data_IF_800536920052
#
_entry.id   IF_800536920052
#
_cell.length_a   1.000
_cell.length_b   1.000
_cell.length_c   1.000
_cell.angle_alpha   90.00
_cell.angle_beta   90.00
_cell.angle_gamma   90.00
#
_symmetry.space_group_name_H-M   'P 1'
#
loop_
_entity.id
_entity.type
_entity.pdbx_description
1 polymer ?
#
# COMPACT_ATOMS: atom_id res chain seq x y z
N UNK A 1 23.99 -0.85 8.02
CA UNK A 1 23.10 -1.38 6.57
C UNK A 1 22.06 -2.02 6.63
N UNK A 2 21.82 -3.58 6.65
CA UNK A 2 21.63 -4.22 6.61
C UNK A 2 20.40 -4.63 7.71
N UNK A 3 20.33 -4.46 9.01
CA UNK A 3 19.93 -4.51 10.07
C UNK A 3 18.65 -3.06 9.78
N UNK A 4 18.96 -2.24 9.28
CA UNK A 4 18.08 -0.95 8.96
C UNK A 4 17.15 -0.99 8.11
N UNK A 5 17.36 -1.94 6.99
CA UNK A 5 16.39 -2.58 5.88
C UNK A 5 15.59 -3.55 6.55
N UNK A 6 16.29 -4.56 7.38
CA UNK A 6 15.13 -5.68 8.23
C UNK A 6 14.15 -5.27 8.83
N UNK A 7 14.52 -4.09 9.81
CA UNK A 7 13.61 -3.41 10.38
C UNK A 7 12.55 -2.51 9.72
N UNK A 8 12.94 -2.02 9.11
CA UNK A 8 12.41 -1.04 7.92
C UNK A 8 10.88 -2.09 6.85
N UNK A 9 11.22 -3.46 6.64
CA UNK A 9 10.36 -4.44 6.19
C UNK A 9 10.15 -5.31 7.09
N UNK A 10 10.03 -5.38 8.23
CA UNK A 10 9.64 -5.45 9.58
C UNK A 10 8.21 -4.67 9.74
N UNK A 11 8.62 -3.03 10.25
CA UNK A 11 7.61 -2.80 10.42
C UNK A 11 6.27 -2.69 9.38
N UNK A 12 6.67 -2.60 7.82
CA UNK A 12 5.86 -3.05 6.88
C UNK A 12 4.57 -3.62 6.81
N UNK A 13 5.14 -5.11 7.44
CA UNK A 13 4.67 -6.17 7.79
C UNK A 13 3.29 -6.09 8.39
N UNK A 14 3.31 -5.46 9.24
CA UNK A 14 1.95 -5.79 10.01
C UNK A 14 0.98 -4.73 9.47
N UNK A 15 0.97 -3.91 8.65
CA UNK A 15 -0.21 -3.19 7.57
C UNK A 15 -0.71 -4.02 6.64
N UNK A 16 0.12 -5.01 5.80
CA UNK A 16 0.13 -5.94 5.14
C UNK A 16 -0.73 -7.09 5.43
N UNK A 17 -0.54 -7.40 6.40
CA UNK A 17 -1.21 -8.79 7.19
C UNK A 17 -3.14 -8.12 7.90
N UNK A 18 -2.73 -7.03 8.17
CA UNK A 18 -4.60 -6.40 7.51
C UNK A 18 -5.11 -6.42 6.46
N UNK A 19 -4.05 -6.59 4.76
CA UNK A 19 -4.68 -6.26 3.81
C UNK A 19 -5.41 -7.87 3.19
N UNK A 20 -4.73 -8.72 3.93
CA UNK A 20 -4.95 -10.48 3.75
C UNK A 20 -6.91 -10.19 4.07
N UNK A 21 -6.60 -9.91 5.45
CA UNK A 21 -8.28 -10.04 6.32
C UNK A 21 -9.33 -9.21 5.18
N UNK A 22 -8.91 -7.76 4.86
CA UNK A 22 -9.92 -6.90 4.06
C UNK A 22 -10.27 -7.57 3.28
N UNK A 23 -8.86 -8.11 2.06
CA UNK A 23 -9.15 -8.61 0.96
C UNK A 23 -10.40 -9.73 0.95
N UNK A 24 -10.34 -10.63 2.03
CA UNK A 24 -11.30 -11.82 2.24
C UNK A 24 -12.38 -11.37 2.48
N UNK A 25 -12.75 -10.32 3.28
CA UNK A 25 -13.89 -9.83 3.74
C UNK A 25 -14.82 -8.87 2.61
N UNK A 26 -14.08 -8.19 1.64
CA UNK A 26 -14.21 -7.39 0.63
C UNK A 26 -14.52 -8.63 -0.97
N UNK A 27 -14.19 -9.47 -0.86
CA UNK A 27 -14.39 -10.29 -1.61
C UNK A 27 -15.73 -11.46 -1.10
N UNK A 28 -15.58 -11.77 0.18
CA UNK A 28 -16.82 -12.56 0.19
C UNK A 28 -18.32 -11.60 0.47
N UNK A 29 -18.24 -10.36 0.76
CA UNK A 29 -18.99 -9.28 0.85
C UNK A 29 -19.21 -9.22 -0.85
N UNK A 30 -18.38 -9.12 -1.64
CA UNK A 30 -18.82 -8.77 -3.19
C UNK A 30 -19.70 -10.06 -3.84
N UNK A 31 -19.54 -11.13 -3.63
CA UNK A 31 -19.99 -12.32 -3.86
C UNK A 31 -21.40 -12.45 -3.27
N UNK A 32 -21.47 -12.31 -1.69
CA UNK A 32 -22.96 -12.28 -1.50
C UNK A 32 -24.05 -10.71 -1.84
N UNK A 33 -23.23 -10.04 -2.29
CA UNK A 33 -23.79 -8.98 -2.95
C UNK A 33 -24.10 -8.93 -4.24
N UNK A 34 -23.66 -10.34 -5.18
CA UNK A 34 -23.40 -10.05 -6.15
C UNK A 34 -25.24 -10.91 -6.76
N UNK A 35 -25.79 -10.66 -7.77
CA UNK A 35 -27.27 -10.57 -8.21
C UNK A 35 -26.77 -12.33 -9.03
N UNK A 36 -25.93 -11.59 -9.81
CA UNK A 36 -25.30 -13.14 -10.44
C UNK A 36 -25.21 -14.29 -10.07
N UNK A 37 -24.47 -14.54 -9.24
CA UNK A 37 -23.88 -15.36 -8.30
C UNK A 37 -24.90 -15.65 -7.00
N UNK A 38 -25.91 -14.74 -6.34
CA UNK A 38 -26.83 -15.30 -5.00
C UNK A 38 -27.90 -14.84 -5.65
N UNK A 39 -28.14 -14.56 -6.44
CA UNK A 39 -29.94 -14.16 -7.75
C UNK A 39 -30.34 -12.86 -6.93
N UNK A 40 -31.63 -12.69 -7.10
CA UNK A 40 -32.87 -12.21 -6.69
C UNK A 40 -32.84 -11.40 -5.43
N UNK A 41 -32.37 -12.77 -4.12
CA UNK A 41 -31.95 -12.36 -2.94
C UNK A 41 -30.69 -11.32 -2.76
N UNK A 42 -30.35 -11.00 -3.65
CA UNK A 42 -29.03 -9.80 -3.71
C UNK A 42 -29.21 -8.43 -4.41
N UNK A 43 -30.43 -8.56 -4.99
CA UNK A 43 -31.16 -7.55 -5.47
C UNK A 43 -30.67 -5.90 -4.22
N UNK A 44 -30.38 -4.45 -4.77
CA UNK A 44 -30.48 -3.55 -4.03
C UNK A 44 -31.49 -2.96 -3.14
N UNK A 45 -32.39 -3.19 -3.44
CA UNK A 45 -33.53 -3.73 -2.75
C UNK A 45 -33.74 -4.22 -0.95
N UNK A 46 -33.32 -5.20 -1.13
CA UNK A 46 -33.76 -6.87 -0.08
C UNK A 46 -32.55 -5.85 0.73
N UNK A 47 -33.07 -6.74 1.87
CA UNK A 47 -32.61 -6.67 3.17
C UNK A 47 -30.99 -7.24 3.54
N UNK A 48 -31.08 -8.45 2.76
CA UNK A 48 -29.78 -9.10 2.11
C UNK A 48 -28.35 -8.72 1.91
N UNK A 49 -28.89 -7.53 0.79
CA UNK A 49 -28.34 -6.77 0.26
C UNK A 49 -27.57 -6.00 0.99
N UNK A 50 -28.52 -4.86 1.46
CA UNK A 50 -28.29 -3.98 2.90
C UNK A 50 -27.45 -3.87 3.63
N UNK A 51 -27.64 -5.19 4.19
CA UNK A 51 -26.69 -6.11 5.28
C UNK A 51 -25.16 -6.57 4.90
N UNK A 52 -25.03 -7.03 3.71
CA UNK A 52 -23.68 -7.12 3.43
C UNK A 52 -23.37 -6.48 2.77
N UNK A 53 -23.71 -5.03 2.03
CA UNK A 53 -23.05 -3.72 1.86
C UNK A 53 -22.86 -2.99 2.70
N UNK A 54 -23.53 -2.69 3.69
CA UNK A 54 -22.74 -2.22 4.64
C UNK A 54 -21.56 -3.07 5.53
N UNK A 55 -21.85 -4.89 5.77
CA UNK A 55 -20.37 -5.05 5.76
C UNK A 55 -18.56 -4.97 4.99
N UNK A 56 -19.79 -4.81 3.49
CA UNK A 56 -18.70 -4.39 2.46
C UNK A 56 -17.97 -2.89 2.70
N UNK A 57 -18.53 -2.23 3.41
CA UNK A 57 -18.36 -0.64 3.33
C UNK A 57 -17.19 -0.55 4.43
N UNK A 58 -17.74 -1.62 5.79
CA UNK A 58 -16.27 -1.17 6.54
C UNK A 58 -15.10 -2.29 6.14
N UNK A 59 -15.48 -3.32 5.62
CA UNK A 59 -14.48 -3.85 5.04
C UNK A 59 -13.22 -3.06 3.85
N UNK A 60 -13.87 -2.43 3.32
CA UNK A 60 -12.66 -1.24 2.46
C UNK A 60 -12.06 -0.02 3.15
N UNK A 61 -12.80 -0.15 4.38
CA UNK A 61 -11.58 0.81 5.20
C UNK A 61 -10.15 0.78 5.04
N UNK A 62 -9.89 -0.61 5.54
CA UNK A 62 -8.48 -0.77 5.26
C UNK A 62 -7.07 0.08 3.84
N UNK A 63 -8.16 -0.56 2.77
CA UNK A 63 -7.88 -0.31 1.21
C UNK A 63 -8.54 1.41 1.04
N UNK A 64 -9.46 1.99 1.65
CA UNK A 64 -9.12 3.76 1.50
C UNK A 64 -8.54 4.46 2.24
N UNK A 65 -7.41 3.27 3.84
CA UNK A 65 -6.84 4.15 4.25
C UNK A 65 -5.31 3.60 4.79
N UNK A 66 -4.99 3.00 3.30
CA UNK A 66 -3.45 2.37 3.21
C UNK A 66 -2.56 3.25 3.69
N UNK A 67 -2.23 4.44 3.37
CA UNK A 67 -1.44 5.32 3.69
C UNK A 67 -1.30 5.73 5.04
N UNK A 68 -2.25 6.06 5.37
CA UNK A 68 -2.74 6.09 7.28
C UNK A 68 -2.17 4.96 8.39
N UNK A 69 -2.59 3.64 7.78
CA UNK A 69 -2.22 2.35 8.38
C UNK A 69 -0.35 2.11 8.33
N UNK A 70 0.15 2.72 7.53
CA UNK A 70 1.69 3.01 7.07
C UNK A 70 2.50 3.88 7.97
N UNK A 71 1.90 4.91 7.81
CA UNK A 71 2.26 6.01 8.74
C UNK A 71 2.10 5.86 10.06
N UNK A 72 1.43 5.11 10.63
CA UNK A 72 1.34 4.66 11.83
C UNK A 72 2.30 3.45 12.41
N UNK A 73 1.88 2.23 11.24
CA UNK A 73 2.90 1.09 11.63
C UNK A 73 4.34 1.78 11.45
N UNK A 74 5.11 2.37 10.90
CA UNK A 74 6.23 2.63 10.33
C UNK A 74 7.43 2.61 11.75
N UNK A 75 6.83 3.94 12.77
CA UNK A 75 7.09 4.23 14.15
C UNK A 75 6.97 2.99 14.84
N UNK A 76 6.28 2.10 14.87
CA UNK A 76 6.48 0.83 15.99
C UNK A 76 7.83 0.07 15.63
N UNK A 77 8.26 -0.29 14.58
CA UNK A 77 9.47 -0.95 14.00
C UNK A 77 11.07 -0.10 14.45
N UNK A 78 10.62 1.46 14.07
CA UNK A 78 11.89 2.53 13.77
C UNK A 78 11.87 3.06 14.47
N UNK A 79 11.26 3.59 15.69
CA UNK A 79 11.21 4.37 16.46
C UNK A 79 12.25 3.64 18.21
N UNK A 80 13.44 4.01 18.56
CA UNK A 80 14.24 4.06 18.93
C UNK A 80 13.24 3.91 20.75
N UNK A 81 12.59 4.52 21.12
CA UNK A 81 11.72 4.85 22.34
C UNK A 81 10.25 5.29 22.43
N UNK A 82 9.41 4.60 23.26
CA UNK A 82 8.40 5.49 23.22
C UNK A 82 7.60 5.36 22.00
N UNK A 83 7.35 4.20 21.11
CA UNK A 83 6.81 3.97 20.06
C UNK A 83 5.52 4.64 20.10
N UNK A 84 4.93 3.86 21.29
CA UNK A 84 3.25 4.54 20.80
C UNK A 84 3.51 5.60 20.49
N UNK A 85 4.04 7.30 21.52
CA UNK A 85 4.25 8.31 20.87
C UNK A 85 4.70 8.71 19.54
N UNK A 86 5.94 8.30 19.24
CA UNK A 86 6.29 8.49 17.66
C UNK A 86 4.91 7.53 16.88
N UNK A 87 3.76 6.69 17.09
CA UNK A 87 2.69 6.38 16.11
C UNK A 87 1.80 7.76 16.04
N UNK A 88 1.48 8.41 17.31
CA UNK A 88 0.50 9.64 17.46
C UNK A 88 1.38 10.97 16.80
N UNK A 89 2.47 10.97 16.94
CA UNK A 89 3.57 12.36 16.13
C UNK A 89 3.08 12.05 14.99
N UNK A 90 3.47 10.69 14.48
CA UNK A 90 3.40 10.20 12.99
C UNK A 90 1.75 10.18 12.69
N UNK A 91 0.54 9.92 13.27
CA UNK A 91 -0.78 9.95 12.67
C UNK A 91 -1.07 12.04 12.71
N UNK A 92 -0.82 12.35 13.45
CA UNK A 92 -0.47 14.07 13.96
C UNK A 92 -0.25 14.61 12.48
N UNK A 93 1.00 14.68 12.01
CA UNK A 93 1.90 15.46 11.51
C UNK A 93 1.60 15.00 10.16
N UNK A 94 1.14 13.52 9.67
CA UNK A 94 0.74 13.23 8.26
C UNK A 94 -0.79 13.74 8.40
N UNK A 95 -1.75 14.02 8.90
CA UNK A 95 -2.60 14.74 8.60
C UNK A 95 -2.20 16.32 8.49
N UNK A 96 -1.53 16.95 9.45
CA UNK A 96 -1.04 18.01 9.09
C UNK A 96 -0.28 18.27 7.90
N UNK A 97 0.27 17.33 7.43
CA UNK A 97 0.91 18.05 6.15
C UNK A 97 -0.18 17.95 4.98
N UNK A 98 -1.18 16.62 4.74
CA UNK A 98 -2.11 16.40 3.75
C UNK A 98 -3.12 17.93 4.53
N UNK A 99 -3.20 18.62 5.31
CA UNK A 99 -4.32 19.98 5.66
C UNK A 99 -3.21 21.02 4.82
N UNK A 100 -1.94 21.10 4.99
CA UNK A 100 -1.01 22.15 4.66
C UNK A 100 -1.42 21.74 2.91
N UNK A 101 -1.37 20.74 2.13
CA UNK A 101 -1.58 20.71 0.76
C UNK A 101 -2.69 20.56 0.19
N UNK A 102 -3.93 20.50 1.02
CA UNK A 102 -5.02 20.55 0.42
C UNK A 102 -5.01 22.33 1.32
N UNK A 103 -4.71 23.04 1.91
CA UNK A 103 -4.97 24.52 1.57
C UNK A 103 -3.96 25.21 0.84
N UNK A 104 -2.94 24.59 0.42
CA UNK A 104 -1.93 25.62 -0.72
C UNK A 104 -2.54 25.28 -2.43
N UNK A 105 -3.36 24.25 -2.32
CA UNK A 105 -3.98 23.94 -3.12
C UNK A 105 -5.08 24.37 -3.93
N UNK A 106 -5.82 24.72 -2.46
CA UNK A 106 -6.99 25.58 -3.04
C UNK A 106 -6.80 26.88 -3.04
N UNK A 107 -5.96 27.60 -2.53
CA UNK A 107 -5.10 29.12 -2.73
C UNK A 107 -4.66 28.90 -4.15
N UNK A 108 -3.67 28.28 -4.44
CA UNK A 108 -2.84 28.01 -5.96
C UNK A 108 -2.28 26.88 -6.51
N UNK A 109 -3.56 26.01 -6.38
CA UNK A 109 -3.61 24.52 -7.31
C UNK A 109 -3.15 25.28 -8.65
N UNK A 110 -3.61 26.30 -9.25
CA UNK A 110 -3.40 26.44 -10.61
C UNK A 110 -2.21 27.10 -10.80
N UNK A 111 -1.37 27.50 -10.31
CA UNK A 111 0.12 27.42 -9.98
C UNK A 111 0.99 26.36 -10.27
N UNK A 112 0.92 25.36 -9.71
CA UNK A 112 1.05 23.70 -9.28
C UNK A 112 0.60 23.27 -10.62
N UNK A 113 -0.28 23.81 -11.51
CA UNK A 113 -1.00 22.92 -12.36
C UNK A 113 -2.05 21.93 -12.23
N UNK A 114 -2.34 22.03 -10.90
CA UNK A 114 -3.41 21.10 -10.35
C UNK A 114 -4.62 21.70 -10.36
N UNK A 115 -5.83 21.17 -10.88
CA UNK A 115 -7.03 21.64 -10.74
C UNK A 115 -7.70 21.27 -9.59
N UNK A 116 -7.94 22.04 -8.63
CA UNK A 116 -8.45 21.32 -7.16
C UNK A 116 -10.00 21.98 -7.20
N UNK A 117 -10.71 22.14 -8.13
CA UNK A 117 -11.77 22.46 -8.26
C UNK A 117 -12.78 20.79 -8.58
N UNK A 118 -12.24 19.56 -9.11
CA UNK A 118 -12.67 18.40 -9.64
C UNK A 118 -12.18 17.48 -8.72
N UNK A 119 -13.13 16.74 -8.03
CA UNK A 119 -13.60 16.01 -7.14
C UNK A 119 -12.61 14.87 -6.82
N UNK A 120 -12.05 15.01 -5.78
CA UNK A 120 -11.12 13.61 -5.49
C UNK A 120 -11.37 12.36 -6.11
N UNK A 121 -10.68 11.55 -6.99
CA UNK A 121 -10.66 10.09 -7.35
C UNK A 121 -9.79 9.52 -8.48
N UNK A 122 -9.94 8.98 -8.63
CA UNK A 122 -8.89 7.60 -9.83
C UNK A 122 -8.72 8.62 -10.97
N UNK A 123 -7.69 9.04 -11.14
CA UNK A 123 -6.84 9.84 -12.47
C UNK A 123 -7.07 11.10 -12.33
N UNK A 124 -7.53 11.98 -11.25
CA UNK A 124 -7.34 13.28 -11.08
C UNK A 124 -6.28 14.11 -10.43
N UNK A 125 -5.51 12.64 -9.95
CA UNK A 125 -4.17 13.28 -8.99
C UNK A 125 -4.64 13.98 -7.42
N UNK A 126 -5.89 13.68 -6.99
CA UNK A 126 -6.56 14.32 -5.96
C UNK A 126 -7.02 13.31 -5.28
N UNK A 127 -6.56 12.77 -3.94
CA UNK A 127 -7.53 11.38 -3.16
C UNK A 127 -7.84 12.11 -1.58
N UNK A 128 -8.78 11.49 -1.45
CA UNK A 128 -9.15 11.33 -0.01
C UNK A 128 -8.35 10.53 1.04
N UNK A 129 -7.33 11.85 1.86
CA UNK A 129 -7.04 11.17 3.02
C UNK A 129 -7.64 11.16 4.47
N UNK A 130 -8.27 10.49 5.51
CA UNK A 130 -8.99 10.47 6.27
C UNK A 130 -10.21 12.34 6.18
N UNK A 131 -10.77 12.12 4.68
CA UNK A 131 -11.78 12.92 4.39
C UNK A 131 -11.22 14.50 4.13
N UNK A 132 -9.62 14.59 3.68
CA UNK A 132 -9.21 15.63 3.67
C UNK A 132 -8.77 15.43 2.00
N UNK A 133 -9.45 16.39 1.38
CA UNK A 133 -8.83 16.54 -0.43
C UNK A 133 -7.53 16.56 -0.16
N UNK A 134 -6.90 16.12 -0.83
CA UNK A 134 -4.81 16.09 -0.81
C UNK A 134 -4.66 15.63 -2.27
N UNK A 135 -3.51 15.74 -2.45
CA UNK A 135 -2.72 15.24 -3.56
C UNK A 135 -3.24 13.53 -3.41
N UNK A 136 -2.99 13.48 -4.15
CA UNK A 136 -2.94 11.70 -4.53
C UNK A 136 -1.37 11.17 -3.85
N UNK A 137 -0.74 11.18 -2.96
CA UNK A 137 0.87 11.05 -2.88
C UNK A 137 0.80 10.01 -2.14
N UNK A 138 -0.32 8.89 -1.99
CA UNK A 138 -0.18 7.63 -1.65
C UNK A 138 0.40 7.02 -0.30
N UNK A 139 1.27 5.65 -0.87
CA UNK A 139 2.28 4.90 -0.07
C UNK A 139 3.50 6.16 0.17
N UNK A 140 4.14 6.98 -0.92
CA UNK A 140 5.11 7.38 -1.21
C UNK A 140 5.09 8.54 -0.31
N UNK A 141 4.08 9.40 -0.16
CA UNK A 141 4.28 10.25 0.76
C UNK A 141 3.88 9.84 2.56
N UNK A 142 3.46 8.97 2.21
CA UNK A 142 3.32 8.45 3.93
C UNK A 142 4.38 8.09 4.08
N UNK A 143 5.08 7.28 3.12
CA UNK A 143 6.27 7.01 4.08
C UNK A 143 7.69 8.26 4.21
N UNK A 144 7.53 8.63 3.40
CA UNK A 144 8.02 9.99 3.98
C UNK A 144 7.82 10.77 4.79
N UNK A 145 6.43 11.26 4.99
CA UNK A 145 6.09 12.02 6.39
C UNK A 145 6.87 10.79 7.61
N UNK A 146 6.10 9.95 7.41
CA UNK A 146 6.93 8.35 8.51
C UNK A 146 8.04 8.84 9.08
N UNK A 147 9.17 8.21 8.15
CA UNK A 147 10.30 8.31 7.94
C UNK A 147 10.97 9.77 8.64
N UNK A 148 10.62 10.35 8.15
CA UNK A 148 10.58 12.52 8.90
C UNK A 148 10.36 12.21 10.25
N UNK A 149 9.10 11.85 10.48
CA UNK A 149 8.98 12.11 11.98
C UNK A 149 9.40 10.83 12.76
N UNK A 150 9.85 9.90 12.47
CA UNK A 150 10.47 8.93 13.42
C UNK A 150 11.80 9.15 13.26
N UNK A 151 12.39 9.87 12.46
CA UNK A 151 13.83 11.00 12.79
C UNK A 151 14.08 12.00 13.56
N UNK A 152 12.85 12.90 13.49
CA UNK A 152 12.74 13.86 14.32
C UNK A 152 12.42 13.21 15.71
N UNK A 153 11.84 12.46 15.92
CA UNK A 153 11.51 11.62 17.03
C UNK A 153 12.59 10.81 17.82
N UNK A 154 13.38 10.26 17.03
CA UNK A 154 14.88 9.76 17.77
C UNK A 154 15.59 10.83 17.89
N UNK A 155 15.40 11.91 17.77
CA UNK A 155 16.72 13.09 17.26
C UNK A 155 16.01 13.99 18.84
N UNK A 156 15.02 14.76 18.31
CA UNK A 156 14.38 15.38 19.91
C UNK A 156 13.27 14.82 20.83
N UNK A 157 13.10 13.80 20.73
CA UNK A 157 11.63 13.62 21.85
C UNK A 157 12.66 13.46 23.38
N UNK A 158 14.02 13.23 23.75
CA UNK A 158 14.75 13.37 25.01
C UNK A 158 15.66 14.88 25.10
N UNK A 159 15.08 15.58 24.44
CA UNK A 159 16.32 17.17 24.70
C UNK A 159 15.32 18.02 25.58
N UNK A 160 16.25 18.26 26.20
CA UNK A 160 16.27 18.94 27.83
C UNK A 160 15.78 20.54 27.17
N UNK A 161 14.94 20.98 27.24
CA UNK A 161 14.51 22.40 27.36
C UNK A 161 14.10 23.04 28.70
N UNK A 162 14.29 24.38 28.74
CA UNK A 162 14.30 25.32 29.90
C UNK A 162 12.84 24.86 30.52
N UNK A 163 13.26 25.36 32.08
CA UNK A 163 11.93 25.06 33.16
C UNK A 163 10.97 25.36 32.80
N UNK A 164 10.88 26.78 31.86
CA UNK A 164 9.74 27.47 31.84
C UNK A 164 8.74 27.00 30.14
N UNK A 165 9.40 25.93 29.82
CA UNK A 165 8.98 25.37 28.45
C UNK A 165 8.85 23.94 28.71
N UNK A 166 9.04 23.43 29.85
CA UNK A 166 8.64 21.81 30.80
C UNK A 166 7.80 21.08 29.75
N UNK A 167 6.34 21.70 29.90
CA UNK A 167 5.60 21.60 29.54
C UNK A 167 5.53 20.97 27.84
N UNK A 168 6.13 21.54 27.07
CA UNK A 168 6.25 21.25 25.86
C UNK A 168 7.67 20.10 25.65
N UNK A 169 8.25 19.57 26.69
CA UNK A 169 8.46 18.22 26.22
C UNK A 169 8.28 16.81 25.54
N UNK A 170 9.14 16.17 24.65
CA UNK A 170 8.72 15.17 24.92
C UNK A 170 7.85 14.99 23.19
N UNK A 171 6.74 14.54 23.06
CA UNK A 171 6.03 14.60 21.57
C UNK A 171 5.20 16.12 20.97
N UNK A 172 5.17 16.64 22.41
CA UNK A 172 5.22 18.23 21.99
C UNK A 172 6.21 18.96 21.37
N UNK A 173 7.09 18.98 21.79
CA UNK A 173 8.47 19.27 20.70
C UNK A 173 8.59 18.69 19.60
N UNK A 174 8.64 17.75 19.40
CA UNK A 174 8.75 16.96 18.08
C UNK A 174 7.61 17.08 17.25
N UNK A 175 6.74 17.34 17.72
CA UNK A 175 5.51 17.92 16.97
C UNK A 175 5.07 20.03 16.63
N UNK A 176 5.78 20.20 17.00
CA UNK A 176 6.17 21.50 16.98
C UNK A 176 6.91 21.78 15.77
N UNK A 177 8.40 21.00 16.24
CA UNK A 177 9.68 21.26 15.42
C UNK A 177 8.62 20.60 13.81
N UNK A 178 7.96 19.76 13.77
CA UNK A 178 7.22 18.62 12.80
C UNK A 178 6.13 19.37 11.65
N UNK A 179 5.47 20.48 12.91
CA UNK A 179 4.70 21.36 12.23
C UNK A 179 5.62 22.02 10.62
N UNK A 180 6.33 22.46 11.00
CA UNK A 180 7.18 23.52 10.20
C UNK A 180 8.02 22.74 9.16
N UNK A 181 8.58 21.53 9.64
CA UNK A 181 8.77 20.90 8.89
C UNK A 181 7.43 20.02 7.75
N UNK A 182 6.39 19.65 8.14
CA UNK A 182 5.93 19.77 6.97
C UNK A 182 4.75 20.40 6.13
N UNK A 183 5.03 21.75 6.49
CA UNK A 183 4.43 22.66 5.99
C UNK A 183 5.78 23.10 4.68
N UNK A 184 7.15 23.26 4.95
CA UNK A 184 7.96 23.13 4.26
C UNK A 184 8.07 21.80 3.07
N UNK A 185 7.78 20.46 3.71
CA UNK A 185 7.41 19.33 3.05
C UNK A 185 6.20 19.78 1.76
N UNK A 186 5.33 19.87 2.16
CA UNK A 186 3.98 20.16 1.85
C UNK A 186 3.84 21.03 0.04
N UNK A 187 4.88 22.20 0.45
CA UNK A 187 5.69 22.95 -0.62
C UNK A 187 5.83 21.89 -1.58
N UNK A 188 6.98 21.62 -1.08
CA UNK A 188 8.01 20.80 -1.99
C UNK A 188 6.85 19.75 -3.31
N UNK A 189 6.34 19.29 -2.09
CA UNK A 189 5.14 18.26 -2.66
C UNK A 189 4.23 18.80 -3.53
N UNK A 190 3.82 20.00 -3.71
CA UNK A 190 3.33 20.61 -4.66
C UNK A 190 4.19 21.06 -5.68
N UNK A 191 5.01 21.45 -5.43
CA UNK A 191 5.91 21.58 -6.54
C UNK A 191 6.26 20.14 -7.48
N UNK A 192 6.49 19.14 -6.86
CA UNK A 192 7.38 18.39 -7.75
C UNK A 192 6.67 16.67 -7.64
N UNK A 193 5.26 16.56 -6.83
CA UNK A 193 4.66 15.49 -7.29
C UNK A 193 3.78 15.46 -8.34
N UNK A 194 3.24 16.63 -8.94
CA UNK A 194 2.21 16.48 -10.03
C UNK A 194 3.40 16.25 -11.13
N UNK A 195 4.59 16.38 -11.38
CA UNK A 195 5.39 16.15 -12.43
C UNK A 195 5.59 14.51 -12.35
N UNK A 196 5.60 14.30 -10.56
CA UNK A 196 5.78 12.26 -10.47
C UNK A 196 4.77 12.08 -11.24
N UNK A 197 3.92 12.49 -11.19
CA UNK A 197 2.13 11.54 -11.68
C UNK A 197 2.15 11.79 -12.75
N UNK A 198 2.71 12.66 -13.74
CA UNK A 198 2.72 12.86 -14.82
C UNK A 198 3.88 11.42 -15.94
N UNK A 199 4.66 11.70 -14.41
CA UNK A 199 5.67 10.55 -15.31
C UNK A 199 5.03 9.15 -15.16
N UNK A 200 4.04 8.63 -13.84
CA UNK A 200 4.00 7.37 -13.71
C UNK A 200 2.43 6.86 -14.79
N UNK A 201 1.93 8.25 -15.21
CA UNK A 201 0.99 7.73 -16.17
C UNK A 201 1.65 7.89 -17.60
N UNK A 202 2.54 8.69 -17.95
CA UNK A 202 3.76 7.82 -18.89
C UNK A 202 4.16 6.16 -18.54
N UNK A 203 4.83 5.81 -17.52
CA UNK A 203 5.12 4.65 -17.65
C UNK A 203 4.37 3.82 -17.63
N UNK A 204 3.39 3.88 -17.16
CA UNK A 204 1.48 3.38 -17.08
C UNK A 204 1.06 2.75 -18.24
N UNK A 205 1.34 3.67 -19.54
CA UNK A 205 1.26 3.48 -21.21
C UNK A 205 2.46 2.59 -21.86
N UNK A 206 3.97 2.54 -21.05
CA UNK A 206 4.80 2.03 -21.34
C UNK A 206 4.80 0.30 -21.14
N UNK A 207 4.41 0.46 -19.91
CA UNK A 207 4.17 -1.32 -19.04
C UNK A 207 2.84 -1.68 -19.57
N UNK A 208 1.82 -1.08 -19.74
CA UNK A 208 0.58 -1.61 -20.94
C UNK A 208 0.84 -2.16 -21.92
N UNK A 209 1.18 -1.23 -22.76
CA UNK A 209 2.26 -1.51 -23.82
C UNK A 209 3.47 -3.09 -24.38
N UNK A 210 4.32 -2.99 -23.52
CA UNK A 210 5.53 -3.42 -23.21
C UNK A 210 4.86 -5.04 -23.18
N UNK A 211 3.91 -5.38 -23.27
CA UNK A 211 3.46 -7.02 -23.25
C UNK A 211 4.33 -7.76 -21.87
N UNK A 212 4.75 -8.79 -22.68
CA UNK A 212 5.44 -10.01 -21.71
C UNK A 212 6.36 -9.83 -21.51
N UNK A 213 7.22 -8.37 -21.74
CA UNK A 213 8.87 -8.48 -21.51
C UNK A 213 8.43 -7.45 -20.37
N UNK A 214 7.90 -6.53 -20.31
CA UNK A 214 7.43 -5.34 -19.26
C UNK A 214 7.30 -6.25 -17.70
N UNK A 215 6.20 -7.11 -17.97
CA UNK A 215 5.84 -8.28 -16.73
C UNK A 215 7.02 -9.09 -16.60
N UNK A 216 7.95 -9.37 -17.30
CA UNK A 216 9.37 -10.22 -17.07
C UNK A 216 10.60 -9.00 -16.35
N UNK A 217 10.34 -7.87 -16.42
CA UNK A 217 11.26 -7.10 -16.26
C UNK A 217 10.96 -6.63 -14.34
N UNK A 218 9.50 -6.41 -14.34
CA UNK A 218 8.46 -6.55 -13.58
C UNK A 218 8.94 -7.60 -12.25
N UNK A 219 8.45 -8.56 -12.66
CA UNK A 219 8.78 -9.84 -11.75
C UNK A 219 10.20 -9.99 -11.44
N UNK A 220 11.20 -9.67 -12.60
CA UNK A 220 12.69 -10.04 -11.79
C UNK A 220 13.08 -8.80 -11.16
N UNK A 221 12.46 -7.55 -11.23
CA UNK A 221 13.14 -6.48 -10.50
C UNK A 221 12.43 -6.85 -8.95
N UNK A 222 11.13 -6.89 -8.90
CA UNK A 222 10.72 -7.91 -7.99
C UNK A 222 11.46 -8.96 -7.09
N UNK A 223 11.27 -10.11 -7.63
CA UNK A 223 12.16 -11.01 -6.99
C UNK A 223 13.51 -10.95 -6.49
N UNK A 224 14.38 -10.37 -7.04
CA UNK A 224 15.85 -9.84 -7.25
C UNK A 224 15.71 -8.72 -5.90
N UNK A 225 14.87 -7.95 -5.84
CA UNK A 225 14.57 -7.43 -4.21
C UNK A 225 14.21 -7.65 -2.91
N UNK A 226 13.76 -9.01 -3.29
CA UNK A 226 13.24 -9.68 -1.96
C UNK A 226 13.71 -9.78 -1.00
N UNK A 227 15.13 -10.46 -0.93
CA UNK A 227 16.30 -10.61 -0.21
C UNK A 227 16.40 -9.51 0.68
N UNK A 228 16.57 -7.75 0.27
CA UNK A 228 16.51 -6.72 0.31
C UNK A 228 15.64 -5.91 1.64
N UNK A 229 14.63 -6.88 0.90
CA UNK A 229 13.00 -6.43 1.32
C UNK A 229 12.50 -4.68 0.92
N UNK A 230 13.30 -4.45 -0.64
CA UNK A 230 13.26 -3.40 -0.99
C UNK A 230 12.03 -3.68 -2.43
N UNK A 231 11.73 -5.25 -2.20
CA UNK A 231 10.53 -5.56 -3.52
C UNK A 231 9.10 -4.86 -2.93
N UNK A 232 9.35 -4.13 -1.73
CA UNK A 232 7.61 -3.19 -1.70
C UNK A 232 7.57 -2.17 -2.60
N UNK A 233 8.65 -1.64 -2.81
CA UNK A 233 8.89 -0.50 -3.74
C UNK A 233 8.65 -0.66 -5.08
N UNK A 234 9.08 -2.01 -5.79
CA UNK A 234 8.82 -2.30 -6.90
C UNK A 234 7.09 -2.45 -7.51
N UNK A 235 6.59 -3.51 -5.95
CA UNK A 235 5.24 -3.71 -6.79
C UNK A 235 4.29 -3.00 -5.48
N UNK A 236 4.23 -2.18 -4.62
CA UNK A 236 3.37 -1.59 -4.00
C UNK A 236 2.53 -0.99 -4.86
N UNK A 237 3.50 0.13 -6.03
CA UNK A 237 3.19 1.46 -6.71
C UNK A 237 1.85 0.73 -8.10
N UNK A 238 2.03 -0.71 -8.83
CA UNK A 238 1.36 -1.32 -9.03
C UNK A 238 -0.05 -1.99 -8.58
N UNK A 239 0.29 -2.39 -6.86
CA UNK A 239 -0.64 -3.21 -6.43
C UNK A 239 -2.09 -1.87 -6.30
N UNK A 240 -1.47 -0.88 -5.83
CA UNK A 240 -2.22 0.34 -4.88
C UNK A 240 -1.90 1.81 -5.87
N UNK A 241 -1.53 2.16 -6.37
CA UNK A 241 -1.27 3.47 -7.46
C UNK A 241 -1.60 2.75 -8.31
N UNK A 242 -1.72 3.91 -9.44
CA UNK A 242 -2.37 4.14 -10.29
C UNK A 242 -1.35 3.98 -11.93
N UNK A 243 -0.37 3.04 -11.43
CA UNK A 243 0.89 2.89 -12.59
C UNK A 243 0.15 1.74 -13.32
N UNK A 244 -0.35 0.76 -13.25
CA UNK A 244 -0.77 -0.37 -13.78
C UNK A 244 -2.80 -0.33 -14.35
N UNK A 245 -3.56 0.48 -13.43
CA UNK A 245 -5.29 1.03 -13.60
C UNK A 245 -4.97 1.70 -12.69
N UNK A 246 -5.60 3.17 -13.21
CA UNK A 246 -6.54 3.36 -11.84
C UNK A 246 -6.89 2.84 -10.68
N UNK A 247 -6.07 3.55 -9.73
CA UNK A 247 -6.70 3.23 -8.06
C UNK A 247 -5.76 1.57 -7.57
N UNK A 248 -4.90 1.49 -8.51
CA UNK A 248 -4.06 0.28 -8.36
C UNK A 248 -4.87 -1.08 -8.86
N UNK A 249 -4.23 -1.97 -8.84
CA UNK A 249 -4.55 -3.47 -9.44
C UNK A 249 -5.52 -4.03 -8.44
N UNK A 250 -5.36 -4.33 -7.26
CA UNK A 250 -6.42 -4.42 -6.12
C UNK A 250 -7.74 -4.08 -6.14
N UNK A 251 -7.84 -2.86 -6.01
CA UNK A 251 -8.57 -1.85 -6.09
C UNK A 251 -9.53 -2.03 -6.83
N UNK A 252 -8.73 -1.61 -8.20
CA UNK A 252 -9.48 -2.10 -9.73
C UNK A 252 -10.13 -3.00 -9.58
N UNK A 253 -9.47 -3.99 -9.50
CA UNK A 253 -10.23 -6.06 -9.19
C UNK A 253 -11.06 -5.96 -8.49
N UNK A 254 -10.97 -5.29 -7.01
CA UNK A 254 -11.93 -6.13 -6.09
C UNK A 254 -13.43 -5.01 -6.87
N UNK A 255 -13.21 -4.24 -7.37
CA UNK A 255 -14.41 -3.17 -7.49
C UNK A 255 -15.04 -3.51 -8.88
N UNK A 256 -14.58 -4.39 -10.08
CA UNK A 256 -15.27 -5.02 -10.92
C UNK A 256 -15.13 -6.31 -10.66
N UNK A 257 -15.00 -7.11 -9.89
CA UNK A 257 -15.18 -8.37 -9.77
C UNK A 257 -16.57 -9.21 -10.09
N UNK A 258 -17.52 -8.22 -10.14
CA UNK A 258 -18.82 -8.86 -10.15
C UNK A 258 -19.26 -9.20 -11.67
N UNK A 259 -18.64 -7.76 -12.40
CA UNK A 259 -18.76 -7.48 -13.88
C UNK A 259 -17.90 -8.94 -14.58
N UNK A 260 -16.79 -9.22 -14.00
CA UNK A 260 -15.26 -9.82 -14.39
C UNK A 260 -16.20 -11.33 -14.26
N UNK A 261 -17.31 -11.50 -13.06
CA UNK A 261 -17.39 -12.94 -13.09
C UNK A 261 -18.82 -13.38 -13.84
N UNK A 262 -19.46 -12.17 -14.07
CA UNK A 262 -20.48 -12.53 -15.09
C UNK A 262 -19.98 -12.29 -16.77
N UNK A 263 -19.04 -12.19 -17.28
CA UNK A 263 -18.72 -11.77 -18.25
C UNK A 263 -18.06 -13.09 -18.95
N UNK A 264 -18.64 -14.03 -19.92
CA UNK A 264 -17.83 -15.00 -20.61
C UNK A 264 -16.53 -14.44 -21.47
N UNK A 265 -16.26 -13.46 -21.49
CA UNK A 265 -14.78 -13.29 -21.50
C UNK A 265 -13.67 -13.57 -20.99
N UNK A 266 -12.31 -13.46 -21.77
CA UNK A 266 -11.16 -13.89 -20.79
C UNK A 266 -10.79 -12.72 -19.89
N UNK A 267 -10.15 -13.07 -19.23
CA UNK A 267 -10.02 -12.66 -17.88
C UNK A 267 -8.94 -11.58 -18.70
N UNK A 268 -7.49 -12.12 -19.29
CA UNK A 268 -6.89 -11.44 -20.00
C UNK A 268 -7.18 -10.26 -20.76
N UNK A 269 -8.41 -9.98 -21.34
CA UNK A 269 -8.95 -9.34 -22.03
C UNK A 269 -9.69 -8.21 -21.25
N UNK A 270 -10.23 -8.78 -20.60
CA UNK A 270 -11.03 -7.78 -19.21
C UNK A 270 -10.21 -6.82 -18.37
N UNK A 271 -9.02 -7.55 -18.00
CA UNK A 271 -8.40 -6.99 -16.76
C UNK A 271 -6.78 -6.88 -17.68
N UNK A 272 -6.26 -6.66 -18.36
CA UNK A 272 -5.13 -6.59 -18.88
C UNK A 272 -4.05 -6.21 -17.58
N UNK A 273 -4.28 -5.51 -16.65
CA UNK A 273 -3.46 -5.06 -15.73
C UNK A 273 -3.37 -6.20 -14.60
N UNK A 274 -4.30 -6.97 -14.88
CA UNK A 274 -3.71 -8.24 -13.87
C UNK A 274 -2.97 -9.28 -14.11
N UNK A 275 -2.31 -9.03 -15.21
CA UNK A 275 -0.85 -9.77 -15.52
C UNK A 275 0.71 -9.28 -14.47
N UNK A 276 0.10 -8.31 -14.12
CA UNK A 276 0.99 -7.44 -13.03
C UNK A 276 1.27 -7.66 -11.61
N UNK A 277 -0.36 -8.50 -11.39
CA UNK A 277 -1.03 -9.09 -9.83
C UNK A 277 -0.07 -9.87 -9.45
N UNK A 278 1.21 -10.58 -10.09
CA UNK A 278 2.18 -11.97 -9.42
C UNK A 278 1.54 -13.09 -9.03
N UNK A 279 0.47 -12.83 -8.31
CA UNK A 279 -0.30 -13.39 -7.04
C UNK A 279 -0.41 -15.30 -7.62
N UNK A 280 -0.95 -15.66 -8.85
CA UNK A 280 -0.96 -17.01 -9.41
C UNK A 280 0.25 -17.47 -9.77
N UNK A 281 0.84 -16.96 -10.66
CA UNK A 281 1.84 -17.61 -11.23
C UNK A 281 3.32 -17.84 -10.56
N UNK A 282 3.55 -16.80 -9.65
CA UNK A 282 4.93 -16.85 -9.07
C UNK A 282 4.29 -18.15 -7.73
N UNK A 283 3.26 -18.44 -7.28
CA UNK A 283 3.07 -19.55 -6.47
C UNK A 283 2.65 -20.88 -6.85
N UNK A 284 2.61 -20.85 -8.15
CA UNK A 284 2.21 -22.02 -8.55
C UNK A 284 4.00 -22.64 -9.03
N UNK A 285 4.78 -21.70 -9.60
CA UNK A 285 5.88 -22.16 -10.15
C UNK A 285 6.66 -21.62 -9.50
N UNK A 286 6.94 -20.94 -8.50
CA UNK A 286 8.11 -20.35 -7.80
C UNK A 286 8.28 -21.49 -6.66
N UNK A 287 7.09 -21.68 -6.05
CA UNK A 287 7.42 -22.73 -5.11
C UNK A 287 8.20 -24.21 -5.37
N UNK A 288 7.62 -24.64 -6.39
CA UNK A 288 8.50 -26.16 -6.38
C UNK A 288 9.73 -25.75 -7.19
N UNK A 289 10.42 -24.48 -7.71
CA UNK A 289 11.45 -23.66 -8.32
C UNK A 289 12.79 -23.69 -7.07
N UNK A 290 12.06 -23.38 -5.83
CA UNK A 290 12.25 -22.87 -4.56
C UNK A 290 12.85 -23.97 -3.81
N UNK A 291 12.10 -24.71 -3.84
CA UNK A 291 12.16 -26.44 -3.54
C UNK A 291 13.53 -27.19 -4.26
N UNK A 292 13.83 -26.84 -5.87
CA UNK A 292 14.42 -27.96 -6.13
C UNK A 292 15.64 -26.89 -6.45
N UNK A 293 15.57 -25.88 -6.45
CA UNK A 293 16.91 -25.09 -6.15
C UNK A 293 17.84 -25.19 -4.79
N UNK A 294 17.08 -25.46 -3.59
CA UNK A 294 17.87 -25.87 -2.49
C UNK A 294 17.96 -27.34 -2.36
N UNK A 295 17.20 -28.71 -2.82
CA UNK A 295 17.44 -29.22 -2.98
C UNK A 295 19.20 -29.93 -4.03
N UNK A 296 18.90 -28.88 -5.03
CA UNK A 296 20.51 -29.14 -5.95
C UNK A 296 21.38 -28.75 -5.33
N UNK A 297 21.12 -27.53 -4.24
CA UNK A 297 22.56 -26.79 -3.90
C UNK A 297 22.29 -27.70 -2.25
N UNK A 298 21.90 -28.76 -1.28
CA UNK A 298 22.06 -28.99 -0.61
C UNK A 298 23.42 -30.22 -0.68
N UNK A 299 23.98 -30.22 0.47
CA UNK A 299 25.21 -31.23 0.44
C UNK A 299 24.94 -32.74 0.60
N UNK A 300 25.36 -33.49 -0.40
CA UNK A 300 25.02 -34.96 -0.73
C UNK A 300 24.06 -35.61 0.62
N UNK A 301 24.77 -35.24 1.89
CA UNK A 301 24.19 -36.44 3.26
C UNK A 301 22.88 -35.52 3.62
N UNK A 302 22.63 -34.26 3.45
CA UNK A 302 20.81 -33.69 3.34
C UNK A 302 19.87 -33.39 2.67
N UNK A 303 20.42 -34.10 1.07
CA UNK A 303 19.52 -34.10 0.35
C UNK A 303 18.14 -34.89 0.74
N UNK A 304 18.24 -36.11 1.33
CA UNK A 304 16.87 -36.61 1.84
C UNK A 304 15.91 -35.92 2.87
N UNK A 305 16.52 -34.92 3.85
CA UNK A 305 16.15 -34.12 4.62
C UNK A 305 15.33 -33.17 4.43
N UNK A 306 16.49 -32.14 3.20
CA UNK A 306 16.28 -31.07 2.55
C UNK A 306 14.85 -31.11 1.93
N UNK A 307 15.07 -32.49 1.28
CA UNK A 307 13.65 -32.48 -0.09
C UNK A 307 12.14 -32.76 1.17
N UNK A 308 12.00 -33.44 2.32
CA UNK A 308 11.07 -33.60 3.38
C UNK A 308 10.64 -32.33 3.56
N UNK A 309 11.63 -31.57 4.19
CA UNK A 309 11.43 -30.16 4.80
C UNK A 309 10.44 -29.31 3.63
N UNK A 310 11.21 -29.13 2.80
CA UNK A 310 10.68 -28.38 1.61
C UNK A 310 9.45 -29.13 1.10
N UNK A 311 9.58 -29.69 0.68
CA UNK A 311 8.23 -30.15 0.02
C UNK A 311 6.96 -29.63 1.52
N UNK A 312 7.78 -30.37 2.55
CA UNK A 312 6.27 -29.54 3.67
C UNK A 312 6.31 -28.26 3.71
N UNK A 313 6.98 -27.57 3.12
CA UNK A 313 7.12 -25.83 3.53
C UNK A 313 6.42 -25.77 2.12
N UNK A 314 6.81 -26.04 0.83
CA UNK A 314 5.88 -25.63 -0.26
C UNK A 314 4.40 -25.78 0.18
N UNK A 315 3.94 -27.13 0.56
CA UNK A 315 2.11 -27.64 0.52
C UNK A 315 1.78 -26.72 1.29
N UNK A 316 2.36 -26.25 2.59
CA UNK A 316 2.05 -25.35 3.58
C UNK A 316 2.14 -24.01 3.21
N UNK A 317 3.12 -23.67 1.77
CA UNK A 317 3.05 -21.87 1.59
C UNK A 317 1.89 -22.04 0.23
N UNK A 318 1.79 -23.35 -0.15
CA UNK A 318 0.30 -23.46 -0.91
C UNK A 318 -1.03 -22.93 -0.26
N UNK A 319 -1.07 -23.60 0.89
CA UNK A 319 -2.11 -23.75 1.54
C UNK A 319 -2.59 -22.86 2.62
N UNK A 320 -1.40 -22.07 3.13
CA UNK A 320 -1.27 -20.73 3.45
C UNK A 320 -1.82 -19.72 3.37
N UNK A 321 -2.32 -19.69 2.01
CA UNK A 321 -2.59 -18.39 0.89
C UNK A 321 -4.04 -18.74 0.31
N UNK A 322 -4.34 -20.45 0.59
CA UNK A 322 -5.98 -20.03 0.00
C UNK A 322 -6.68 -20.19 1.11
N UNK A 323 -6.45 -20.01 2.40
CA UNK A 323 -7.32 -19.17 3.33
C UNK A 323 -7.07 -17.60 4.08
#
# INVERSE_FOLDING_TARGET
MMQKIQKFGGAMFTPVLLFAFSGIMVGLTTVLTSEVIVGSIAEATTTWYKVWWTVKEGAWTIFRQIPLLFVVSLPIGLAKKQQARACMEALLLYLTFNYFIAAILANWGTAFGVDYSIEAGNGTGLALVASIKTLDTNMVGALVVAGIVVYLHNKYFDTKLPEWLGVFKGSCFVCAIGFFVMLALAVVFCCVWPIIQTGMKSLQGFFMASGALGVWVFTFCERILIPTGLHHFVYMPFAYESIAVDGGIKAAWALNLSEYAASSKSLATLFPAGRFALYGHSKIFAAPGISLAFYATAKKNKKKESYGINASCCFNSCTLWYH
#
